data_IF_660513795839
#
_entry.id   IF_660513795839
#
_cell.length_a   1.000
_cell.length_b   1.000
_cell.length_c   1.000
_cell.angle_alpha   90.00
_cell.angle_beta   90.00
_cell.angle_gamma   90.00
#
_symmetry.space_group_name_H-M   'P 1'
#
loop_
_entity.id
_entity.type
_entity.pdbx_description
1 polymer ?
#
# COMPACT_ATOMS: atom_id res chain seq x y z
N UNK A 1 -11.47 -3.02 -8.89
CA UNK A 1 -12.68 -2.65 -7.73
C UNK A 1 -13.78 -2.38 -8.91
N UNK A 2 -14.82 -3.21 -8.47
CA UNK A 2 -16.07 -3.10 -9.14
C UNK A 2 -17.57 -3.25 -8.79
N UNK A 3 -17.99 -1.97 -8.27
CA UNK A 3 -19.53 -1.75 -7.50
C UNK A 3 -20.71 -2.63 -8.72
N UNK A 4 -20.32 -3.29 -9.75
CA UNK A 4 -21.15 -3.63 -10.39
C UNK A 4 -21.25 -5.29 -10.65
N UNK A 5 -20.23 -5.81 -10.09
CA UNK A 5 -19.42 -6.59 -10.19
C UNK A 5 -20.68 -7.95 -9.64
N UNK A 6 -21.06 -9.21 -10.18
CA UNK A 6 -21.89 -10.06 -9.78
C UNK A 6 -21.67 -10.45 -7.99
N UNK A 7 -22.59 -10.70 -7.23
CA UNK A 7 -22.66 -10.96 -5.62
C UNK A 7 -20.92 -10.07 -5.05
N UNK A 8 -21.09 -8.99 -5.40
CA UNK A 8 -19.76 -7.98 -5.13
C UNK A 8 -19.50 -8.25 -3.51
N UNK A 9 -20.30 -8.46 -2.77
CA UNK A 9 -19.84 -8.45 -1.37
C UNK A 9 -19.36 -9.94 -0.78
N UNK A 10 -19.25 -10.81 -1.77
CA UNK A 10 -18.94 -12.36 -1.46
C UNK A 10 -17.29 -12.54 -2.31
N UNK A 11 -17.15 -13.75 -1.47
CA UNK A 11 -16.09 -14.60 -2.11
C UNK A 11 -15.92 -14.74 -3.55
N UNK A 12 -17.39 -15.36 -3.96
CA UNK A 12 -17.47 -15.92 -5.34
C UNK A 12 -17.19 -14.85 -6.17
N UNK A 13 -17.79 -13.56 -6.23
CA UNK A 13 -17.19 -12.00 -6.89
C UNK A 13 -15.53 -12.51 -7.22
N UNK A 14 -14.85 -12.17 -6.40
CA UNK A 14 -13.32 -12.21 -6.67
C UNK A 14 -12.63 -13.45 -6.84
N UNK A 15 -13.27 -14.78 -6.44
CA UNK A 15 -12.55 -16.34 -6.95
C UNK A 15 -13.37 -16.31 -8.53
N UNK A 16 -14.74 -15.54 -8.81
CA UNK A 16 -14.87 -16.09 -10.21
C UNK A 16 -14.96 -15.60 -10.91
N UNK A 17 -14.71 -14.42 -10.70
CA UNK A 17 -14.96 -12.85 -11.75
C UNK A 17 -13.95 -12.07 -11.66
N UNK A 18 -12.93 -12.13 -11.08
CA UNK A 18 -11.62 -11.51 -10.28
C UNK A 18 -11.94 -9.70 -10.25
N UNK A 19 -13.12 -9.11 -10.08
CA UNK A 19 -13.88 -8.47 -9.09
C UNK A 19 -14.45 -7.87 -8.33
N UNK A 20 -14.30 -7.33 -7.72
CA UNK A 20 -14.91 -6.99 -6.03
C UNK A 20 -15.15 -5.81 -5.30
N UNK A 21 -15.83 -5.56 -4.57
CA UNK A 21 -15.76 -4.16 -3.91
C UNK A 21 -15.16 -4.55 -2.28
N UNK A 22 -14.74 -3.88 -1.57
CA UNK A 22 -13.76 -4.08 -0.34
C UNK A 22 -14.27 -5.13 0.85
N UNK A 23 -15.92 -5.06 0.72
CA UNK A 23 -15.97 -6.33 1.68
C UNK A 23 -15.76 -8.25 0.86
N UNK A 24 -15.91 -8.16 -0.40
CA UNK A 24 -15.53 -9.30 -1.38
C UNK A 24 -14.10 -9.54 -1.09
N UNK A 25 -13.11 -8.64 -1.25
CA UNK A 25 -11.42 -8.79 -0.81
C UNK A 25 -11.65 -8.89 0.39
N UNK A 26 -11.93 -8.92 1.54
CA UNK A 26 -11.52 -8.67 2.44
C UNK A 26 -11.76 -10.05 3.02
N UNK A 27 -13.59 -10.54 2.84
CA UNK A 27 -13.81 -11.90 2.85
C UNK A 27 -13.06 -12.76 2.39
N UNK A 28 -12.57 -12.46 1.17
CA UNK A 28 -11.52 -13.73 -0.25
C UNK A 28 -10.20 -13.67 1.00
N UNK A 29 -9.23 -12.94 1.28
CA UNK A 29 -8.72 -12.51 1.80
C UNK A 29 -8.64 -12.98 3.15
N UNK A 30 -9.50 -13.14 4.44
CA UNK A 30 -9.86 -13.86 5.25
C UNK A 30 -10.34 -15.44 4.90
N UNK A 31 -11.06 -15.62 4.27
CA UNK A 31 -11.08 -16.95 3.35
C UNK A 31 -9.77 -17.87 3.21
N UNK A 32 -8.84 -17.30 2.61
CA UNK A 32 -7.36 -17.64 2.09
C UNK A 32 -6.52 -17.88 3.48
N UNK A 33 -6.40 -16.72 4.26
CA UNK A 33 -5.73 -17.07 5.72
C UNK A 33 -5.97 -18.05 6.65
N UNK A 34 -8.06 -18.51 6.98
CA UNK A 34 -8.23 -19.39 7.22
C UNK A 34 -7.74 -20.77 6.46
N UNK A 35 -7.74 -21.29 5.28
CA UNK A 35 -7.43 -21.85 4.60
C UNK A 35 -5.69 -22.46 4.55
N UNK A 36 -5.11 -21.50 4.95
CA UNK A 36 -3.33 -21.43 5.31
C UNK A 36 -3.41 -21.89 6.47
N UNK A 37 -4.34 -21.95 7.44
CA UNK A 37 -4.50 -21.95 9.04
C UNK A 37 -3.77 -20.82 10.17
N UNK A 38 -4.14 -19.67 8.93
CA UNK A 38 -3.65 -18.14 9.54
C UNK A 38 -5.00 -17.47 10.39
N UNK A 39 -5.30 -17.33 11.65
CA UNK A 39 -6.29 -16.68 12.32
C UNK A 39 -6.68 -15.18 11.73
N UNK A 40 -7.45 -15.20 11.27
CA UNK A 40 -7.95 -13.72 10.26
C UNK A 40 -9.58 -13.37 10.96
N UNK A 41 -9.55 -12.12 10.92
CA UNK A 41 -11.28 -11.80 11.35
C UNK A 41 -11.63 -10.00 10.63
N UNK A 42 -12.86 -10.60 10.00
CA UNK A 42 -12.91 -9.14 8.83
C UNK A 42 -13.66 -8.51 10.26
N UNK A 43 -12.85 -7.09 9.85
CA UNK A 43 -13.47 -5.94 10.45
C UNK A 43 -14.31 -4.78 9.35
N UNK A 44 -15.37 -4.04 10.11
CA UNK A 44 -16.19 -3.09 9.22
C UNK A 44 -16.22 -1.99 10.13
N UNK A 45 -16.61 -0.64 8.93
CA UNK A 45 -16.16 0.32 9.72
C UNK A 45 -16.68 1.50 8.51
N UNK A 46 -15.51 2.38 8.75
CA UNK A 46 -15.90 3.56 7.75
C UNK A 46 -14.36 4.02 7.14
N UNK A 47 -14.08 4.73 6.36
CA UNK A 47 -13.29 5.60 6.06
C UNK A 47 -12.97 6.68 6.17
N UNK A 48 -12.16 7.48 6.22
CA UNK A 48 -12.60 9.29 6.61
C UNK A 48 -13.24 10.24 5.90
N UNK A 49 -14.40 10.28 4.89
CA UNK A 49 -15.08 10.75 4.06
C UNK A 49 -16.78 10.07 5.23
N UNK A 50 -16.32 8.96 5.62
CA UNK A 50 -17.39 8.29 6.12
C UNK A 50 -18.17 7.39 5.45
N UNK A 51 -17.32 6.94 4.38
CA UNK A 51 -17.70 5.38 3.76
C UNK A 51 -17.71 4.31 4.35
N UNK A 52 -19.16 3.61 4.21
CA UNK A 52 -18.70 2.56 4.78
C UNK A 52 -17.48 1.44 4.20
N UNK A 53 -16.81 0.65 4.99
CA UNK A 53 -15.65 -0.10 4.25
C UNK A 53 -15.52 -1.22 5.12
N UNK A 54 -14.63 -2.02 4.62
CA UNK A 54 -14.25 -3.45 4.89
C UNK A 54 -12.89 -3.77 5.21
N UNK A 55 -12.12 -4.11 6.01
CA UNK A 55 -11.00 -5.13 5.95
C UNK A 55 -10.56 -6.21 6.87
N UNK A 56 -9.55 -6.37 6.94
CA UNK A 56 -9.14 -7.61 8.29
C UNK A 56 -7.99 -7.52 8.95
N UNK A 57 -8.45 -8.05 10.53
CA UNK A 57 -7.11 -8.11 10.94
C UNK A 57 -6.56 -10.02 11.26
N UNK A 58 -5.47 -9.97 10.87
CA UNK A 58 -4.81 -10.73 10.88
C UNK A 58 -4.00 -11.38 11.50
N UNK A 59 -3.25 -12.87 12.29
CA UNK A 59 -2.61 -13.18 12.97
C UNK A 59 -0.97 -13.57 12.31
N UNK A 60 -0.05 -13.36 12.44
CA UNK A 60 0.76 -13.70 11.78
C UNK A 60 1.85 -14.22 13.07
N UNK A 61 2.40 -15.42 12.98
CA UNK A 61 3.02 -15.68 14.29
C UNK A 61 2.89 -15.28 15.43
N UNK A 62 2.17 -15.23 16.02
CA UNK A 62 0.84 -14.96 17.07
C UNK A 62 1.28 -13.29 17.52
N UNK A 63 1.48 -12.64 16.00
CA UNK A 63 1.38 -10.97 16.23
C UNK A 63 0.66 -10.61 15.35
N UNK A 64 -0.55 -9.53 15.91
CA UNK A 64 -1.56 -9.09 15.31
C UNK A 64 -1.65 -8.01 14.31
N UNK A 65 -1.83 -7.86 12.79
CA UNK A 65 -1.84 -7.02 11.79
C UNK A 65 -2.98 -6.41 11.35
N UNK A 66 -3.25 -5.31 11.25
CA UNK A 66 -4.61 -4.70 9.82
C UNK A 66 -3.61 -5.29 8.37
N UNK A 67 -4.62 -5.50 7.63
CA UNK A 67 -4.59 -5.64 6.05
C UNK A 67 -6.18 -5.37 5.08
N UNK A 68 -5.77 -4.45 4.63
CA UNK A 68 -6.58 -3.95 3.69
C UNK A 68 -6.35 -4.41 2.53
N UNK A 69 -6.98 -5.65 1.53
CA UNK A 69 -6.57 -6.07 0.58
C UNK A 69 -7.41 -5.44 -0.75
N UNK A 70 -8.35 -4.56 -0.73
CA UNK A 70 -9.00 -3.90 -1.70
C UNK A 70 -8.49 -2.61 -1.68
N UNK A 71 -7.77 -1.38 -0.47
CA UNK A 71 -6.91 -0.38 -1.22
C UNK A 71 -5.27 -1.00 -1.74
N UNK A 72 -4.97 -2.24 -1.39
CA UNK A 72 -3.68 -2.87 -2.11
C UNK A 72 -4.05 -3.18 -3.12
N UNK A 73 -5.49 -3.09 -4.40
CA UNK A 73 -5.45 -3.30 -5.75
C UNK A 73 -5.11 -1.97 -6.13
N UNK A 74 -4.19 -2.06 -6.53
CA UNK A 74 -4.03 -0.56 -7.59
C UNK A 74 -4.90 0.20 -8.77
N UNK A 75 -5.59 -0.61 -8.87
CA UNK A 75 -6.86 0.02 -10.04
C UNK A 75 -8.03 0.69 -9.25
N UNK A 76 -8.22 0.38 -7.87
CA UNK A 76 -8.70 0.85 -6.88
C UNK A 76 -8.81 2.51 -7.17
N UNK A 77 -7.45 2.68 -7.21
CA UNK A 77 -6.55 4.56 -6.45
C UNK A 77 -6.73 5.24 -8.01
N UNK A 78 -6.71 4.41 -9.48
CA UNK A 78 -6.75 4.96 -10.37
C UNK A 78 -7.84 5.90 -10.28
N UNK A 79 -9.14 4.62 -10.14
CA UNK A 79 -11.00 5.63 -10.12
C UNK A 79 -10.70 6.76 -9.52
N UNK A 80 -9.67 6.72 -8.17
CA UNK A 80 -10.39 8.28 -7.55
C UNK A 80 -9.34 9.49 -7.89
N UNK A 81 -8.17 9.05 -8.36
CA UNK A 81 -7.22 10.23 -8.88
C UNK A 81 -8.18 11.02 -10.14
N UNK A 82 -8.85 10.67 -11.03
CA UNK A 82 -9.99 11.64 -11.61
C UNK A 82 -10.07 12.60 -11.27
N UNK A 83 -10.51 12.28 -10.32
CA UNK A 83 -11.21 13.43 -9.23
C UNK A 83 -10.68 14.79 -8.11
N UNK A 84 -9.31 14.32 -8.39
CA UNK A 84 -8.19 14.94 -7.37
C UNK A 84 -7.43 15.61 -8.16
N UNK A 85 -7.78 16.00 -9.76
CA UNK A 85 -6.88 16.79 -10.78
C UNK A 85 -5.55 16.60 -10.72
N UNK A 86 -4.56 15.64 -10.55
CA UNK A 86 -3.91 15.10 -11.36
C UNK A 86 -3.77 14.75 -12.66
N UNK A 87 -3.17 16.18 -13.56
CA UNK A 87 -2.67 15.78 -14.55
C UNK A 87 -2.08 14.52 -15.15
N UNK A 88 -2.45 13.71 -15.86
CA UNK A 88 -2.15 12.41 -16.59
C UNK A 88 -0.74 12.87 -17.19
N UNK A 89 0.27 12.78 -17.21
CA UNK A 89 1.44 12.67 -17.54
C UNK A 89 1.15 11.16 -18.05
N UNK A 90 1.06 11.39 -19.62
CA UNK A 90 0.86 10.38 -20.65
C UNK A 90 1.83 9.61 -20.90
N UNK A 91 2.49 8.50 -19.57
CA UNK A 91 2.78 7.70 -19.64
C UNK A 91 2.18 6.12 -19.52
N UNK A 92 2.22 5.80 -21.02
CA UNK A 92 0.62 4.47 -21.42
C UNK A 92 1.49 3.35 -20.49
N UNK A 93 0.38 3.61 -19.01
CA UNK A 93 0.66 2.87 -17.86
C UNK A 93 0.32 1.07 -18.45
N UNK A 94 0.91 0.38 -19.12
CA UNK A 94 0.81 -0.52 -19.44
C UNK A 94 1.86 -1.83 -19.18
N UNK A 95 2.91 -1.38 -18.38
CA UNK A 95 4.04 -2.05 -17.75
C UNK A 95 3.35 -1.25 -15.94
N UNK A 96 2.75 -0.44 -15.81
CA UNK A 96 2.54 -0.13 -13.88
C UNK A 96 1.40 -1.11 -13.35
N UNK A 97 0.56 -1.79 -14.67
CA UNK A 97 -1.32 -2.06 -13.76
C UNK A 97 -1.37 -3.30 -13.43
N UNK A 98 0.15 -3.72 -12.86
CA UNK A 98 0.17 -4.84 -11.61
C UNK A 98 0.66 -5.07 -10.56
N UNK A 99 1.21 -3.58 -9.94
CA UNK A 99 1.39 -3.36 -8.65
C UNK A 99 0.77 -3.76 -7.74
N UNK A 100 0.88 -4.52 -6.38
CA UNK A 100 0.03 -4.34 -5.31
C UNK A 100 0.56 -3.35 -4.48
N UNK A 101 0.04 -2.36 -4.23
CA UNK A 101 0.34 -1.53 -3.05
C UNK A 101 0.20 -2.07 -1.82
N UNK A 102 1.47 -1.70 -0.84
CA UNK A 102 1.29 -2.34 0.36
C UNK A 102 1.05 -1.53 1.39
N UNK A 103 0.76 -0.29 1.20
CA UNK A 103 0.55 0.61 2.36
C UNK A 103 -0.43 0.38 3.41
N UNK A 104 -0.94 -0.25 2.54
CA UNK A 104 -2.40 -1.08 4.09
C UNK A 104 -2.02 -2.99 4.31
N UNK A 105 -1.10 -3.41 3.75
CA UNK A 105 -0.13 -4.61 4.05
C UNK A 105 0.29 -5.42 5.62
N UNK A 106 -0.06 -6.18 6.44
CA UNK A 106 0.36 -6.57 7.71
C UNK A 106 1.06 -4.93 8.21
N UNK A 107 -0.36 -3.93 8.78
CA UNK A 107 -0.07 -2.54 9.69
C UNK A 107 -0.50 -2.65 10.67
N UNK A 108 -0.13 -1.66 11.24
CA UNK A 108 -0.65 -1.40 13.06
C UNK A 108 -1.68 -0.89 13.40
N UNK A 109 -2.09 -1.10 14.03
CA UNK A 109 -3.31 0.44 14.97
C UNK A 109 -3.33 1.22 14.58
N UNK A 110 -2.01 1.68 14.90
CA UNK A 110 -1.81 3.30 14.52
C UNK A 110 -2.11 3.82 12.94
N UNK A 111 -1.00 2.83 12.50
CA UNK A 111 -1.14 3.17 11.11
C UNK A 111 -2.77 2.92 10.18
N UNK A 112 -3.25 2.25 9.79
CA UNK A 112 -4.49 1.67 9.98
C UNK A 112 -5.91 2.55 10.28
N UNK A 113 -5.29 3.91 11.71
CA UNK A 113 -6.31 4.41 11.90
C UNK A 113 -5.92 5.85 11.56
N UNK A 114 -5.29 6.11 10.69
CA UNK A 114 -5.24 7.43 10.11
C UNK A 114 -6.47 7.53 8.82
N UNK A 115 -6.93 6.62 8.83
CA UNK A 115 -7.40 6.30 7.21
C UNK A 115 -8.72 5.69 7.47
N UNK A 116 -9.04 4.68 8.81
CA UNK A 116 -9.91 3.70 9.60
C UNK A 116 -10.83 3.98 10.25
N UNK A 117 -11.64 3.89 10.59
CA UNK A 117 -12.35 3.68 12.03
C UNK A 117 -12.96 2.65 12.22
N UNK A 118 -12.69 1.82 12.90
CA UNK A 118 -13.77 0.06 12.84
C UNK A 118 -15.33 0.55 13.88
N UNK A 119 -16.03 -0.23 13.38
CA UNK A 119 -17.18 -0.26 13.90
C UNK A 119 -17.57 -1.85 13.99
N UNK A 120 -17.46 -2.47 15.27
CA UNK A 120 -17.52 -4.04 15.35
C UNK A 120 -18.10 -4.24 16.70
N UNK A 121 -18.97 -5.31 16.90
CA UNK A 121 -19.61 -5.42 18.65
C UNK A 121 -18.55 -6.25 19.25
N UNK A 122 -17.26 -6.24 19.18
CA UNK A 122 -16.47 -6.79 19.55
C UNK A 122 -15.02 -6.39 20.00
N UNK A 123 -14.17 -6.46 20.84
CA UNK A 123 -12.86 -5.92 21.22
C UNK A 123 -12.04 -6.23 19.50
N UNK A 124 -11.32 -5.77 18.85
CA UNK A 124 -10.12 -5.73 18.25
C UNK A 124 -9.04 -5.64 18.81
N UNK A 125 -7.74 -6.55 18.62
CA UNK A 125 -6.77 -7.04 18.91
C UNK A 125 -5.62 -5.23 18.63
N UNK A 126 -4.93 -4.97 19.42
CA UNK A 126 -3.86 -3.78 19.59
C UNK A 126 -3.17 -4.70 18.29
N UNK A 127 -2.77 -3.74 17.38
CA UNK A 127 -1.45 -4.11 16.43
C UNK A 127 -0.41 -3.23 16.64
N UNK A 128 0.74 -3.76 17.41
CA UNK A 128 1.60 -3.00 17.51
C UNK A 128 3.14 -3.65 16.92
N UNK A 129 2.88 -4.41 16.61
CA UNK A 129 3.77 -5.04 15.61
C UNK A 129 4.53 -4.43 14.35
N UNK A 130 5.61 -4.54 13.59
CA UNK A 130 5.86 -4.02 12.26
C UNK A 130 6.98 -5.49 11.92
N UNK A 131 7.36 -5.93 12.47
CA UNK A 131 8.03 -7.64 12.24
C UNK A 131 7.78 -8.21 11.19
N UNK A 132 6.36 -8.20 10.46
CA UNK A 132 6.05 -8.76 9.59
C UNK A 132 5.68 -7.76 8.26
N UNK A 133 5.36 -6.54 8.48
CA UNK A 133 5.00 -5.53 7.57
C UNK A 133 5.89 -5.59 6.09
N UNK A 134 5.37 -5.37 5.24
CA UNK A 134 6.07 -5.62 3.89
C UNK A 134 7.48 -4.52 3.96
N UNK A 135 7.29 -3.22 4.06
CA UNK A 135 8.17 -2.26 3.83
C UNK A 135 9.34 -2.32 5.23
N UNK A 136 8.96 -3.44 6.08
CA UNK A 136 10.41 -3.42 6.84
C UNK A 136 10.77 -4.76 6.84
N UNK A 137 10.12 -5.56 5.94
CA UNK A 137 11.16 -6.50 5.53
C UNK A 137 11.60 -6.42 4.39
N UNK A 138 11.09 -5.56 3.22
CA UNK A 138 11.96 -5.04 2.07
C UNK A 138 12.89 -4.11 2.35
N UNK A 139 13.47 -3.62 3.69
CA UNK A 139 14.06 -2.94 4.03
C UNK A 139 13.98 -1.44 3.19
N UNK A 140 12.24 -1.17 3.22
CA UNK A 140 12.13 0.27 2.29
C UNK A 140 11.09 0.80 3.33
N UNK A 141 11.70 0.90 4.82
CA UNK A 141 10.94 1.25 5.86
C UNK A 141 12.22 2.22 6.53
N UNK A 142 11.53 3.44 6.80
CA UNK A 142 12.53 4.16 7.02
C UNK A 142 12.44 5.33 8.46
N UNK A 143 13.12 5.13 9.47
CA UNK A 143 12.84 5.38 10.55
C UNK A 143 13.81 7.22 10.81
N UNK A 144 14.58 7.20 10.04
CA UNK A 144 14.91 8.38 10.01
C UNK A 144 15.60 8.59 8.16
N UNK A 145 16.37 10.09 7.65
CA UNK A 145 16.61 10.15 6.40
C UNK A 145 18.38 9.22 6.62
N UNK A 146 18.18 8.28 5.69
CA UNK A 146 19.25 7.23 5.81
C UNK A 146 19.40 7.15 4.56
N UNK A 147 20.16 7.77 4.05
CA UNK A 147 20.70 7.61 2.19
C UNK A 147 21.35 6.36 1.99
N UNK A 148 22.20 5.68 2.63
CA UNK A 148 23.02 4.82 2.86
C UNK A 148 21.98 3.59 2.51
N UNK A 149 20.48 3.32 3.06
CA UNK A 149 19.46 2.72 3.04
C UNK A 149 18.54 3.25 1.66
N UNK A 150 18.22 4.55 1.30
CA UNK A 150 17.73 4.63 0.14
C UNK A 150 18.57 3.93 -0.93
N UNK A 151 20.27 3.86 -0.90
CA UNK A 151 20.97 3.70 -1.69
C UNK A 151 21.08 1.95 -2.14
N UNK A 152 20.78 1.28 -0.64
CA UNK A 152 20.73 0.29 -0.74
C UNK A 152 19.16 -0.71 -1.13
N UNK A 153 17.78 0.47 -1.12
CA UNK A 153 16.75 0.23 -1.74
C UNK A 153 16.24 0.06 -3.19
N UNK A 154 17.50 1.27 -3.60
CA UNK A 154 17.35 1.44 -5.33
C UNK A 154 18.24 0.38 -5.89
N UNK A 155 19.34 0.11 -5.38
CA UNK A 155 20.41 -1.07 -6.02
C UNK A 155 19.40 -2.48 -5.82
N UNK A 156 18.91 -2.65 -4.61
CA UNK A 156 18.00 -4.08 -4.13
C UNK A 156 17.52 -4.12 -5.94
N UNK A 157 16.39 -3.15 -5.78
CA UNK A 157 15.03 -3.31 -7.02
C UNK A 157 15.89 -3.11 -8.21
N UNK A 158 16.95 -2.45 -8.66
CA UNK A 158 17.72 -2.86 -9.77
C UNK A 158 17.97 -3.93 -9.79
N UNK A 159 18.64 -4.73 -9.17
CA UNK A 159 18.98 -6.29 -9.33
C UNK A 159 18.04 -7.33 -9.22
N UNK A 160 17.03 -7.02 -8.99
CA UNK A 160 15.71 -7.80 -9.38
C UNK A 160 14.57 -7.22 -10.00
N UNK A 161 14.93 -6.07 -11.23
CA UNK A 161 14.30 -5.97 -11.81
C UNK A 161 12.78 -5.11 -11.52
N UNK A 162 12.81 -4.53 -10.44
CA UNK A 162 11.28 -3.72 -9.90
C UNK A 162 11.32 -2.68 -11.15
N UNK A 163 10.11 -2.69 -11.40
CA UNK A 163 9.62 -1.18 -11.92
C UNK A 163 9.39 0.34 -11.37
N UNK A 164 9.16 -0.27 -9.82
CA UNK A 164 9.11 0.91 -9.46
C UNK A 164 9.97 0.43 -7.45
N UNK A 165 10.36 1.81 -7.09
CA UNK A 165 10.43 1.66 -5.47
C UNK A 165 9.93 2.23 -4.73
N UNK A 166 9.14 1.83 -3.73
CA UNK A 166 8.57 2.83 -2.68
C UNK A 166 9.13 2.88 -1.49
N UNK A 167 9.35 4.11 -0.62
CA UNK A 167 10.07 5.17 0.48
C UNK A 167 9.00 4.93 1.74
N UNK A 168 8.80 3.93 2.74
CA UNK A 168 7.97 3.94 3.53
C UNK A 168 8.18 5.15 4.76
N UNK A 169 7.90 6.02 5.52
CA UNK A 169 8.28 6.91 6.35
C UNK A 169 7.61 6.51 7.80
N UNK A 170 8.40 6.56 8.80
CA UNK A 170 7.58 5.88 10.07
C UNK A 170 7.18 6.79 10.42
N UNK A 171 7.57 8.70 9.94
CA UNK A 171 6.42 9.78 11.10
C UNK A 171 7.04 11.00 9.47
N UNK A 172 5.95 11.97 9.69
CA UNK A 172 6.66 13.27 9.24
C UNK A 172 7.97 13.80 8.79
N UNK A 173 7.93 14.27 9.82
CA UNK A 173 9.65 14.23 9.73
C UNK A 173 10.77 13.57 8.97
N UNK A 174 10.35 12.26 9.17
CA UNK A 174 11.27 11.52 8.48
C UNK A 174 11.16 11.11 6.97
N UNK A 175 9.41 11.71 6.64
CA UNK A 175 9.24 11.85 5.07
C UNK A 175 9.45 12.93 4.75
N UNK A 176 9.25 14.38 5.34
CA UNK A 176 9.79 15.57 4.71
C UNK A 176 11.47 15.86 4.58
N UNK A 177 12.00 15.24 5.18
CA UNK A 177 13.45 15.13 5.57
C UNK A 177 14.24 14.02 3.99
N UNK A 178 13.27 13.26 3.84
CA UNK A 178 13.07 12.32 2.64
C UNK A 178 13.13 13.05 1.21
N UNK A 179 12.07 13.59 1.12
CA UNK A 179 10.92 14.20 0.39
C UNK A 179 12.23 15.41 0.06
N UNK A 180 12.79 16.34 0.83
CA UNK A 180 13.56 17.44 0.41
C UNK A 180 14.70 16.97 -0.27
N UNK A 181 15.20 16.06 0.58
CA UNK A 181 16.75 15.68 -0.41
C UNK A 181 16.76 15.08 -1.74
N UNK A 182 15.61 13.91 -1.79
CA UNK A 182 15.04 13.21 -3.11
C UNK A 182 15.00 14.40 -4.15
N UNK A 183 13.66 15.00 -3.56
CA UNK A 183 13.28 15.82 -4.70
C UNK A 183 13.53 17.35 -4.91
N UNK A 184 13.27 17.83 -3.75
CA UNK A 184 13.80 19.37 -3.49
C UNK A 184 15.54 19.43 -4.24
N UNK A 185 16.15 18.83 -2.96
CA UNK A 185 17.46 19.29 -4.03
C UNK A 185 17.94 18.00 -4.98
N UNK A 186 16.92 17.31 -5.40
CA UNK A 186 17.71 16.12 -6.63
C UNK A 186 18.05 15.54 -6.44
N UNK A 187 18.59 14.73 -5.32
CA UNK A 187 19.39 13.43 -5.62
C UNK A 187 19.09 12.09 -5.41
N UNK A 188 17.86 12.62 -6.16
CA UNK A 188 17.35 11.04 -6.75
C UNK A 188 17.89 10.45 -7.90
N UNK A 189 18.51 11.89 -9.04
CA UNK A 189 19.04 11.17 -10.01
C UNK A 189 20.46 10.77 -9.64
N UNK A 190 20.90 10.47 -8.77
CA UNK A 190 22.32 9.33 -8.77
C UNK A 190 21.76 8.26 -8.22
N UNK A 191 20.47 7.80 -8.03
CA UNK A 191 20.16 6.48 -8.13
C UNK A 191 19.43 6.17 -9.62
N UNK A 192 18.99 7.32 -9.47
CA UNK A 192 17.64 7.04 -10.85
C UNK A 192 17.93 7.87 -12.24
N UNK A 193 19.80 7.45 -12.89
CA UNK A 193 20.41 8.67 -13.58
C UNK A 193 19.34 8.84 -15.02
N UNK A 194 19.11 9.99 -15.33
CA UNK A 194 18.13 10.59 -16.51
C UNK A 194 17.88 12.37 -16.31
N UNK A 195 17.61 12.48 -17.26
CA UNK A 195 17.20 14.02 -17.45
C UNK A 195 15.58 13.94 -16.82
N UNK A 196 15.17 13.41 -15.92
CA UNK A 196 13.64 13.56 -15.53
C UNK A 196 13.62 12.07 -14.95
N UNK A 197 12.39 12.06 -13.86
CA UNK A 197 12.19 10.98 -13.30
C UNK A 197 10.92 11.02 -12.70
N UNK A 198 9.85 9.54 -12.86
CA UNK A 198 8.48 9.72 -12.58
C UNK A 198 8.07 9.44 -11.04
N UNK A 199 7.72 10.19 -10.47
CA UNK A 199 7.34 9.64 -8.93
C UNK A 199 5.74 10.22 -8.50
N UNK A 200 5.61 9.48 -7.43
CA UNK A 200 4.24 9.73 -6.66
C UNK A 200 4.56 10.09 -5.44
N UNK A 201 4.08 10.67 -4.02
CA UNK A 201 4.21 10.87 -3.04
C UNK A 201 2.86 11.00 -2.16
N UNK A 202 2.53 10.50 -0.92
CA UNK A 202 1.53 10.22 -0.07
C UNK A 202 2.16 10.65 1.24
N UNK A 203 1.43 12.05 1.46
CA UNK A 203 1.99 12.12 2.79
C UNK A 203 0.78 11.50 3.94
N UNK A 204 -0.20 11.54 3.24
CA UNK A 204 -1.12 10.78 4.70
C UNK A 204 -0.75 9.21 4.72
N UNK A 205 0.05 8.50 3.79
CA UNK A 205 0.65 7.28 3.69
C UNK A 205 2.03 7.19 4.45
N UNK A 206 2.82 8.59 3.57
CA UNK A 206 3.75 8.87 4.02
C UNK A 206 4.79 8.01 3.12
N UNK A 207 4.89 7.95 1.89
CA UNK A 207 5.16 7.11 1.20
C UNK A 207 6.27 8.28 -0.51
N UNK A 208 6.93 7.50 -0.68
CA UNK A 208 7.77 8.43 -1.68
C UNK A 208 8.21 6.70 -2.85
N UNK A 209 7.18 7.07 -3.96
CA UNK A 209 7.03 5.88 -4.83
C UNK A 209 8.06 6.42 -6.12
N UNK A 210 8.92 5.86 -6.70
CA UNK A 210 9.62 6.33 -7.50
C UNK A 210 9.32 5.33 -9.13
N UNK A 211 9.43 5.67 -10.38
CA UNK A 211 9.62 4.59 -11.01
C UNK A 211 10.73 4.71 -12.12
N UNK A 212 11.61 3.64 -11.81
CA UNK A 212 12.11 3.44 -13.26
C UNK A 212 11.81 3.41 -14.29
N UNK A 213 12.16 4.58 -15.39
CA UNK A 213 12.04 4.83 -17.04
C UNK A 213 13.08 3.82 -17.36
N UNK A 214 12.06 2.61 -18.13
CA UNK A 214 12.86 1.62 -19.12
C UNK A 214 13.18 3.29 -20.11
N UNK A 215 14.60 3.16 -20.11
CA UNK A 215 15.21 3.19 -21.67
C UNK A 215 14.27 2.19 -23.03
N UNK A 216 13.55 3.22 -23.49
CA UNK A 216 13.26 2.71 -24.55
C UNK A 216 14.28 2.52 -25.92
#
# INVERSE_FOLDING_TARGET
YDLQAPENQTICSVFLYGKSVCQGYAKAFQYLCQRAGIPAVLVTGTVEDGTPHAWTAVCCRGEWYYADPSWGDVSYQTEGAEEAGMEENGAEADGLREQVDYDFFLVTTEQISRTHTADVPFPLPECVSLTDNYYVREGLYFTRADMEQVAEAFETAAQEERGSVTLKCADETVYEALYDRLLTQQEIFQYLPGDSVSFAVSQEQLTLTFWRTSEL
#
